data_IF_397920544376
#
_entry.id   IF_397920544376
#
_cell.length_a   1.000
_cell.length_b   1.000
_cell.length_c   1.000
_cell.angle_alpha   90.00
_cell.angle_beta   90.00
_cell.angle_gamma   90.00
#
_symmetry.space_group_name_H-M   'P 1'
#
loop_
_entity.id
_entity.type
_entity.pdbx_description
1 polymer ?
#
# COMPACT_ATOMS: atom_id res chain seq x y z
N UNK A 1 -30.59 -47.65 14.13
CA UNK A 1 -30.67 -45.91 13.44
C UNK A 1 -28.88 -45.55 12.85
N UNK A 2 -29.22 -46.15 11.23
CA UNK A 2 -28.05 -45.66 10.64
C UNK A 2 -28.42 -44.01 9.93
N UNK A 3 -27.82 -42.89 10.27
CA UNK A 3 -27.93 -42.00 9.42
C UNK A 3 -26.99 -41.82 7.83
N UNK A 4 -27.42 -41.38 7.13
CA UNK A 4 -26.79 -41.43 6.29
C UNK A 4 -26.43 -40.16 5.52
N UNK A 5 -25.15 -39.77 5.67
CA UNK A 5 -24.76 -38.40 5.11
C UNK A 5 -24.91 -38.11 3.95
N UNK A 6 -25.86 -36.99 3.62
CA UNK A 6 -25.87 -36.72 1.48
C UNK A 6 -24.15 -35.94 1.49
N UNK A 7 -23.90 -36.71 0.13
CA UNK A 7 -22.28 -36.34 -0.36
C UNK A 7 -22.31 -35.36 -0.68
N UNK A 8 -23.32 -34.74 -1.79
CA UNK A 8 -23.32 -34.33 -3.40
C UNK A 8 -23.60 -32.74 -3.24
N UNK A 9 -23.30 -31.70 -2.01
CA UNK A 9 -23.12 -30.48 -2.10
C UNK A 9 -21.77 -29.82 -1.83
N UNK A 10 -20.61 -30.55 -1.57
CA UNK A 10 -19.12 -30.05 -0.91
C UNK A 10 -18.35 -30.39 -2.84
N UNK A 11 -18.60 -30.87 -3.79
CA UNK A 11 -17.76 -30.77 -5.16
C UNK A 11 -17.77 -29.66 -6.03
N UNK A 12 -18.42 -28.60 -6.05
CA UNK A 12 -19.22 -27.80 -6.79
C UNK A 12 -18.11 -26.57 -6.29
N UNK A 13 -18.42 -26.29 -5.08
CA UNK A 13 -17.52 -25.16 -4.23
C UNK A 13 -15.80 -25.18 -4.36
N UNK A 14 -14.96 -26.15 -4.48
CA UNK A 14 -13.61 -26.63 -5.14
C UNK A 14 -13.54 -26.17 -6.18
N UNK A 15 -13.99 -25.72 -7.34
CA UNK A 15 -13.88 -25.35 -8.65
C UNK A 15 -13.68 -24.13 -8.99
N UNK A 16 -14.76 -23.26 -8.40
CA UNK A 16 -14.84 -22.05 -7.64
C UNK A 16 -13.84 -20.88 -7.45
N UNK A 17 -13.39 -21.71 -5.80
CA UNK A 17 -12.50 -21.29 -5.15
C UNK A 17 -10.64 -21.69 -5.78
N UNK A 18 -10.68 -22.48 -6.80
CA UNK A 18 -9.17 -23.11 -7.03
C UNK A 18 -9.05 -22.07 -8.65
N UNK A 19 -10.38 -21.53 -9.16
CA UNK A 19 -9.95 -21.11 -10.23
C UNK A 19 -10.16 -19.52 -9.26
N UNK A 20 -10.68 -18.85 -8.85
CA UNK A 20 -10.08 -17.88 -8.06
C UNK A 20 -8.73 -17.50 -7.08
N UNK A 21 -8.39 -18.21 -6.97
CA UNK A 21 -7.17 -18.53 -6.16
C UNK A 21 -5.83 -18.68 -7.75
N UNK A 22 -6.32 -19.51 -8.35
CA UNK A 22 -5.72 -19.58 -10.10
C UNK A 22 -5.40 -18.00 -10.42
N UNK A 23 -6.41 -17.30 -10.29
CA UNK A 23 -7.17 -15.78 -11.18
C UNK A 23 -6.35 -15.02 -10.05
N UNK A 24 -6.25 -14.85 -8.66
CA UNK A 24 -5.64 -14.01 -7.59
C UNK A 24 -4.13 -14.35 -7.90
N UNK A 25 -3.52 -15.57 -8.44
CA UNK A 25 -2.10 -15.92 -8.11
C UNK A 25 -1.88 -15.10 -9.41
N UNK A 26 -2.30 -15.54 -10.68
CA UNK A 26 -2.30 -14.79 -11.90
C UNK A 26 -1.87 -13.62 -11.73
N UNK A 27 -3.38 -12.56 -10.89
CA UNK A 27 -2.90 -10.94 -10.78
C UNK A 27 -1.73 -10.93 -10.13
N UNK A 28 -1.42 -11.65 -9.02
CA UNK A 28 -0.42 -11.17 -8.60
C UNK A 28 1.00 -11.15 -9.57
N UNK A 29 1.22 -12.18 -10.68
CA UNK A 29 2.20 -12.45 -11.28
C UNK A 29 2.31 -11.03 -12.49
N UNK A 30 1.19 -10.63 -12.70
CA UNK A 30 1.87 -9.44 -13.95
C UNK A 30 1.64 -8.41 -13.35
N UNK A 31 1.64 -7.90 -12.44
CA UNK A 31 2.35 -6.55 -12.09
C UNK A 31 1.72 -6.44 -10.36
N UNK A 32 2.66 -7.16 -9.45
CA UNK A 32 2.59 -6.82 -7.86
C UNK A 32 4.15 -6.06 -7.32
N UNK A 33 4.01 -5.03 -7.53
CA UNK A 33 5.34 -4.20 -7.10
C UNK A 33 5.44 -4.84 -5.93
N UNK A 34 6.28 -5.77 -5.45
CA UNK A 34 6.85 -6.31 -4.33
C UNK A 34 7.81 -5.33 -3.89
N UNK A 35 7.37 -4.94 -2.60
CA UNK A 35 8.43 -3.89 -2.06
C UNK A 35 9.85 -4.59 -1.84
N UNK A 36 10.78 -3.46 -1.99
CA UNK A 36 11.98 -3.81 -1.80
C UNK A 36 12.89 -3.23 -0.96
N UNK A 37 13.99 -3.38 0.05
CA UNK A 37 15.07 -2.46 0.23
C UNK A 37 15.56 -1.57 -0.52
N UNK A 38 15.49 0.06 -0.27
CA UNK A 38 16.43 0.83 -1.27
C UNK A 38 17.77 0.70 -1.45
N UNK A 39 18.82 0.73 -2.62
CA UNK A 39 19.96 0.92 -1.72
C UNK A 39 20.72 1.13 -0.63
N UNK A 40 21.95 0.84 -0.67
CA UNK A 40 22.67 0.99 0.49
C UNK A 40 23.23 2.44 0.68
N UNK A 41 22.84 2.99 1.47
CA UNK A 41 22.78 4.36 1.34
C UNK A 41 21.93 5.58 1.42
N UNK A 42 20.55 4.40 0.91
CA UNK A 42 19.52 5.13 0.68
C UNK A 42 18.57 5.25 1.46
N UNK A 43 17.28 5.96 1.51
CA UNK A 43 16.05 5.72 2.76
C UNK A 43 14.92 5.46 1.20
N UNK A 44 13.83 5.02 1.79
CA UNK A 44 12.53 4.57 1.20
C UNK A 44 11.58 4.95 1.95
N UNK A 45 10.70 5.59 1.16
CA UNK A 45 9.22 6.98 1.69
C UNK A 45 8.70 6.35 0.99
N UNK A 46 7.64 5.94 1.80
CA UNK A 46 6.29 5.40 1.16
C UNK A 46 5.20 6.34 2.03
N UNK A 47 4.28 6.50 0.76
CA UNK A 47 3.43 7.70 1.00
C UNK A 47 1.79 7.31 1.01
N UNK A 48 0.82 7.59 1.34
CA UNK A 48 -0.54 7.41 1.26
C UNK A 48 -1.39 8.41 1.72
N UNK A 49 -2.42 8.84 0.91
CA UNK A 49 -3.18 9.86 1.19
C UNK A 49 -4.66 9.32 1.91
N UNK A 50 -5.48 9.63 3.12
CA UNK A 50 -6.96 9.30 3.11
C UNK A 50 -7.80 10.79 3.15
N UNK A 51 -8.79 9.94 3.07
CA UNK A 51 -9.89 11.48 2.65
C UNK A 51 -11.34 11.01 2.93
N UNK A 52 -12.47 11.91 3.36
CA UNK A 52 -13.51 11.45 3.66
C UNK A 52 -14.37 13.02 2.81
N UNK A 53 -15.28 13.20 3.66
CA UNK A 53 -16.30 14.18 3.41
C UNK A 53 -15.85 15.28 4.12
N UNK A 54 -14.58 15.58 4.90
CA UNK A 54 -14.74 16.12 6.20
C UNK A 54 -13.01 16.72 5.85
N UNK A 55 -12.44 16.13 5.43
CA UNK A 55 -10.56 16.66 4.94
C UNK A 55 -10.04 15.02 4.52
N UNK A 56 -8.73 15.79 4.24
CA UNK A 56 -7.66 14.79 3.78
C UNK A 56 -6.32 14.77 4.70
N UNK A 57 -5.94 13.56 5.07
CA UNK A 57 -4.89 13.49 5.60
C UNK A 57 -3.49 12.77 5.07
N UNK A 58 -2.37 12.94 4.98
CA UNK A 58 -1.18 12.81 4.38
C UNK A 58 -0.14 12.22 5.21
N UNK A 59 -0.32 10.96 4.52
CA UNK A 59 1.17 10.15 5.65
C UNK A 59 2.62 9.63 4.50
N UNK A 60 2.98 9.49 5.68
CA UNK A 60 4.69 8.97 4.68
C UNK A 60 5.11 8.20 6.21
N UNK A 61 5.84 7.12 5.68
CA UNK A 61 6.61 6.24 6.65
C UNK A 61 8.02 6.10 5.98
N UNK A 62 9.07 6.17 6.31
CA UNK A 62 10.55 6.40 6.27
C UNK A 62 11.42 5.14 6.65
N UNK A 63 12.08 4.18 5.66
CA UNK A 63 12.91 2.89 6.08
C UNK A 63 14.32 3.01 5.70
N UNK A 64 14.81 2.75 6.29
CA UNK A 64 16.60 2.90 5.54
C UNK A 64 17.20 1.53 5.14
N UNK A 65 18.25 1.82 4.57
CA UNK A 65 18.85 0.54 3.40
C UNK A 65 18.45 -1.06 4.21
N UNK A 66 18.48 -1.09 5.86
CA UNK A 66 18.34 -1.97 6.68
C UNK A 66 16.93 -2.75 6.70
N UNK A 67 15.73 -1.62 6.36
CA UNK A 67 14.91 -1.94 6.44
C UNK A 67 14.29 -1.47 7.67
N UNK A 68 14.91 -0.49 8.64
CA UNK A 68 14.30 -0.03 9.93
C UNK A 68 13.47 1.13 9.59
N UNK A 69 12.73 1.26 10.30
CA UNK A 69 11.85 2.87 10.43
C UNK A 69 12.81 3.54 10.83
N UNK A 70 13.12 4.77 10.17
CA UNK A 70 13.50 5.67 10.93
C UNK A 70 12.79 7.17 11.15
N UNK A 71 11.72 7.26 10.51
CA UNK A 71 10.83 8.84 10.60
C UNK A 71 9.63 8.35 9.75
N UNK A 72 8.40 9.20 9.77
CA UNK A 72 7.74 9.93 9.12
C UNK A 72 6.54 10.79 9.81
N UNK A 73 5.62 10.67 9.33
CA UNK A 73 4.61 11.73 9.70
C UNK A 73 3.50 11.76 9.00
N UNK A 74 2.81 12.58 9.83
CA UNK A 74 1.38 13.12 9.16
C UNK A 74 1.15 14.31 8.98
N UNK A 75 -0.01 15.08 8.35
CA UNK A 75 -0.08 15.78 8.32
C UNK A 75 -2.01 16.36 7.41
N UNK A 76 -2.67 16.84 7.95
CA UNK A 76 -3.85 17.28 7.63
C UNK A 76 -4.18 18.33 6.76
N UNK A 77 -4.77 18.52 5.49
CA UNK A 77 -5.21 19.04 4.40
C UNK A 77 -6.64 19.63 5.03
N UNK A 78 -6.77 21.08 5.07
CA UNK A 78 -8.28 21.85 4.98
C UNK A 78 -8.76 21.95 3.78
N UNK A 79 -10.14 21.10 3.74
CA UNK A 79 -11.35 21.15 2.26
C UNK A 79 -11.36 19.93 1.80
N UNK A 80 -12.07 19.56 0.99
CA UNK A 80 -12.21 18.46 0.29
C UNK A 80 -11.22 18.22 -1.48
N UNK A 81 -10.32 17.08 -0.92
CA UNK A 81 -9.69 17.21 -2.56
C UNK A 81 -10.29 15.88 -3.06
N UNK A 82 -9.95 15.43 -4.42
CA UNK A 82 -10.31 14.46 -5.08
C UNK A 82 -9.32 13.46 -4.44
N UNK A 83 -9.46 12.07 -4.70
CA UNK A 83 -8.26 11.38 -5.00
C UNK A 83 -6.97 11.19 -4.93
N UNK A 84 -6.86 11.41 -6.33
CA UNK A 84 -5.51 12.15 -6.84
C UNK A 84 -4.71 13.35 -6.38
N UNK A 85 -5.89 14.57 -5.87
CA UNK A 85 -5.05 15.36 -5.13
C UNK A 85 -4.60 15.25 -3.74
N UNK A 86 -5.33 14.28 -3.47
CA UNK A 86 -4.53 13.88 -1.81
C UNK A 86 -3.22 12.72 -1.82
N UNK A 87 -3.30 12.27 -2.71
CA UNK A 87 -2.36 11.63 -3.02
C UNK A 87 -0.75 12.93 -3.43
N UNK A 88 -1.57 13.61 -4.54
CA UNK A 88 -0.41 14.43 -4.78
C UNK A 88 0.26 15.29 -3.82
N UNK A 89 -0.70 15.65 -2.64
CA UNK A 89 -0.54 16.30 -1.75
C UNK A 89 0.34 15.77 -0.73
N UNK A 90 -0.19 14.40 -0.67
CA UNK A 90 0.80 13.47 0.23
C UNK A 90 2.34 13.68 0.01
N UNK A 91 2.60 13.11 -1.21
CA UNK A 91 3.96 13.76 -2.20
C UNK A 91 4.63 14.74 -1.42
N UNK A 92 3.99 15.93 -1.70
CA UNK A 92 4.29 17.05 -1.44
C UNK A 92 4.54 17.45 -0.50
N UNK A 93 3.87 16.95 0.62
CA UNK A 93 4.11 17.35 1.77
C UNK A 93 5.20 16.53 2.90
N UNK A 94 5.30 15.48 2.25
CA UNK A 94 6.04 13.98 2.58
C UNK A 94 7.77 14.59 2.12
N UNK A 95 7.37 15.15 0.71
CA UNK A 95 8.80 16.09 0.45
C UNK A 95 9.21 17.15 1.13
N UNK A 96 8.68 17.73 1.49
CA UNK A 96 8.37 19.25 2.35
C UNK A 96 9.47 18.45 3.69
N UNK A 97 9.08 17.81 4.28
CA UNK A 97 9.08 17.38 5.17
C UNK A 97 10.80 16.34 5.21
N UNK A 98 11.38 15.70 4.13
CA UNK A 98 12.41 15.28 3.95
C UNK A 98 13.58 15.92 3.88
N UNK A 99 13.27 17.37 3.33
CA UNK A 99 14.41 18.40 3.00
C UNK A 99 14.83 18.82 4.20
N UNK A 100 14.36 18.36 5.43
CA UNK A 100 14.64 18.76 6.49
C UNK A 100 15.43 17.77 7.50
N UNK A 101 15.55 16.79 6.96
CA UNK A 101 16.15 15.47 7.25
C UNK A 101 17.95 15.15 7.27
N UNK A 102 18.17 15.51 5.95
CA UNK A 102 19.44 16.10 6.23
C UNK A 102 19.75 14.75 5.44
N UNK A 103 18.78 13.76 4.54
CA UNK A 103 19.51 12.40 3.58
C UNK A 103 19.64 12.85 2.11
N UNK A 104 20.73 12.62 1.72
CA UNK A 104 20.87 13.01 0.18
C UNK A 104 19.85 12.10 -0.91
N UNK A 105 19.61 10.83 -0.37
CA UNK A 105 19.13 10.23 -1.38
C UNK A 105 18.10 9.04 -1.09
N UNK A 106 16.91 9.77 -1.50
CA UNK A 106 15.24 8.92 -1.18
C UNK A 106 14.73 8.18 -2.30
N UNK A 107 14.37 6.91 -2.51
CA UNK A 107 13.35 6.70 -3.10
C UNK A 107 11.69 7.02 -2.54
N UNK A 108 11.11 7.52 -3.08
CA UNK A 108 9.61 7.50 -3.53
C UNK A 108 8.61 6.81 -3.67
N UNK A 109 7.68 5.86 -2.87
CA UNK A 109 6.45 5.44 -3.45
C UNK A 109 5.60 5.48 -2.99
N UNK A 110 4.66 5.36 -4.11
CA UNK A 110 2.72 5.90 -3.71
C UNK A 110 2.45 4.73 -4.98
N UNK A 111 1.16 4.29 -3.71
CA UNK A 111 0.20 3.25 -4.22
C UNK A 111 -0.86 3.78 -5.50
N UNK A 112 -1.15 5.16 -5.59
CA UNK A 112 -1.84 5.92 -6.25
C UNK A 112 -1.62 5.45 -7.78
N UNK A 113 -2.24 5.06 -8.25
CA UNK A 113 -2.84 4.42 -10.11
C UNK A 113 -2.49 5.43 -10.97
#
# INVERSE_FOLDING_TARGET
MSFILNSNEYTVKRNENTQKQKDQAKVTALGAQVWRLPKPGWCKMNVDAARDHTGSWFGWAVHNSSGDFVGGGIKSGRGSCSSLEADLLSIREALSWIKDQGWDFVEVESDAL
#
